data_IF_164406028852
#
_entry.id   IF_164406028852
#
_cell.length_a   1.000
_cell.length_b   1.000
_cell.length_c   1.000
_cell.angle_alpha   90.00
_cell.angle_beta   90.00
_cell.angle_gamma   90.00
#
_symmetry.space_group_name_H-M   'P 1'
#
loop_
_entity.id
_entity.type
_entity.pdbx_description
1 polymer ?
#
# COMPACT_ATOMS: atom_id res chain seq x y z
N UNK A 1 23.73 -0.49 50.93
CA UNK A 1 23.22 0.69 50.25
C UNK A 1 24.09 0.66 48.99
N UNK A 2 24.19 -0.54 48.87
CA UNK A 2 25.00 -0.57 47.51
C UNK A 2 24.24 -1.30 46.29
N UNK A 3 23.93 -2.78 47.06
CA UNK A 3 23.05 -3.49 45.99
C UNK A 3 21.44 -2.88 45.81
N UNK A 4 20.70 -1.95 47.00
CA UNK A 4 19.69 -1.40 46.29
C UNK A 4 19.73 -0.01 44.98
N UNK A 5 20.67 0.61 44.44
CA UNK A 5 21.06 1.10 43.97
C UNK A 5 21.50 0.26 42.23
N UNK A 6 21.89 -0.65 42.55
CA UNK A 6 22.16 -1.59 41.35
C UNK A 6 21.25 -2.23 40.50
N UNK A 7 20.25 -2.70 41.84
CA UNK A 7 18.78 -3.00 41.09
C UNK A 7 18.00 -1.61 40.65
N UNK A 8 18.08 -0.85 41.09
CA UNK A 8 17.37 0.77 40.25
C UNK A 8 17.88 1.08 39.20
N UNK A 9 19.46 1.11 38.51
CA UNK A 9 20.21 1.05 37.58
C UNK A 9 19.62 0.38 36.74
N UNK A 10 19.20 -1.33 37.18
CA UNK A 10 18.90 -2.25 35.94
C UNK A 10 17.66 -2.11 35.80
N UNK A 11 16.65 -1.57 36.69
CA UNK A 11 15.11 -1.48 36.35
C UNK A 11 15.16 -0.28 35.35
N UNK A 12 15.86 0.67 35.16
CA UNK A 12 15.66 2.06 34.48
C UNK A 12 16.63 1.80 33.24
N UNK A 13 17.87 0.62 32.59
CA UNK A 13 18.07 0.33 32.15
C UNK A 13 16.98 -0.23 31.01
N UNK A 14 16.17 -1.30 31.73
CA UNK A 14 15.07 -2.01 31.14
C UNK A 14 13.93 -1.59 30.33
N UNK A 15 14.12 -0.23 31.47
CA UNK A 15 12.91 0.56 30.83
C UNK A 15 12.99 1.63 29.78
N UNK A 16 14.56 1.83 29.67
CA UNK A 16 15.02 2.69 28.01
C UNK A 16 15.03 1.55 27.09
N UNK A 17 15.34 0.47 27.39
CA UNK A 17 15.24 -1.06 26.17
C UNK A 17 14.16 -1.00 25.49
N UNK A 18 12.63 -0.79 26.55
CA UNK A 18 11.45 -1.09 25.81
C UNK A 18 11.14 0.14 25.00
N UNK A 19 11.49 1.52 25.62
CA UNK A 19 10.67 2.32 24.50
C UNK A 19 11.60 2.89 23.14
N UNK A 20 12.30 2.00 22.64
CA UNK A 20 12.98 2.20 21.69
C UNK A 20 12.27 0.98 20.37
N UNK A 21 11.39 0.36 20.50
CA UNK A 21 10.78 -0.88 20.00
C UNK A 21 9.95 0.23 19.12
N UNK A 22 9.90 1.14 18.57
CA UNK A 22 9.11 2.04 17.76
C UNK A 22 9.76 1.70 16.33
N UNK A 23 9.26 0.86 15.49
CA UNK A 23 9.09 0.51 13.99
C UNK A 23 8.57 1.88 13.76
N UNK A 24 8.97 2.19 12.99
CA UNK A 24 8.40 3.79 12.30
C UNK A 24 8.83 2.35 10.83
N UNK A 25 7.42 2.53 10.79
CA UNK A 25 6.85 2.11 9.28
C UNK A 25 7.71 3.63 8.47
N UNK A 26 8.51 3.63 8.04
CA UNK A 26 8.87 4.58 7.09
C UNK A 26 8.04 4.72 5.86
N UNK A 27 7.22 5.72 5.70
CA UNK A 27 6.13 5.90 4.64
C UNK A 27 6.69 5.67 3.42
N UNK A 28 6.63 4.30 2.93
CA UNK A 28 7.08 4.13 1.77
C UNK A 28 7.00 4.91 0.51
N UNK A 29 7.57 6.02 -0.14
CA UNK A 29 7.70 6.50 -1.42
C UNK A 29 7.04 5.99 -2.44
N UNK A 30 5.47 6.84 -2.59
CA UNK A 30 4.29 6.25 -3.81
C UNK A 30 4.96 6.87 -4.76
N UNK A 31 4.84 6.19 -6.08
CA UNK A 31 4.98 7.02 -7.27
C UNK A 31 3.84 6.61 -7.58
N UNK A 32 2.44 6.03 -7.73
CA UNK A 32 1.47 6.42 -8.00
C UNK A 32 0.58 6.02 -6.58
N UNK A 33 -0.38 7.33 -6.90
CA UNK A 33 -1.60 7.03 -5.59
C UNK A 33 -2.71 7.18 -6.81
N UNK A 34 -3.92 6.41 -6.83
CA UNK A 34 -5.08 6.65 -7.16
C UNK A 34 -5.85 6.06 -6.52
N UNK A 35 -7.14 6.43 -6.52
CA UNK A 35 -8.46 6.34 -5.64
C UNK A 35 -9.92 6.22 -6.22
N UNK A 36 -11.13 5.82 -5.92
CA UNK A 36 -12.50 5.67 -6.35
C UNK A 36 -13.27 5.71 -4.94
N UNK A 37 -13.97 6.70 -5.15
CA UNK A 37 -15.59 6.64 -3.65
C UNK A 37 -16.55 5.92 -4.57
N UNK A 38 -16.71 4.74 -3.92
CA UNK A 38 -17.88 3.63 -4.51
C UNK A 38 -19.09 4.01 -3.71
N UNK A 39 -20.54 4.06 -4.25
CA UNK A 39 -21.80 4.39 -2.85
C UNK A 39 -21.54 3.21 -1.72
N UNK A 40 -20.46 2.06 -1.99
CA UNK A 40 -20.82 0.70 -0.83
C UNK A 40 -19.33 1.33 -0.65
N UNK A 41 -18.58 1.67 -0.73
CA UNK A 41 -17.03 1.26 -0.26
C UNK A 41 -15.95 2.21 -1.01
N UNK A 42 -14.73 2.35 -0.29
CA UNK A 42 -13.44 2.78 -1.20
C UNK A 42 -12.51 1.94 -2.39
N UNK A 43 -11.89 2.58 -3.22
CA UNK A 43 -10.85 1.56 -3.63
C UNK A 43 -9.17 2.53 -3.98
N UNK A 44 -8.61 1.96 -3.36
CA UNK A 44 -7.56 2.51 -3.43
C UNK A 44 -6.46 1.69 -4.03
N UNK A 45 -5.38 2.11 -5.22
CA UNK A 45 -4.25 1.58 -5.77
C UNK A 45 -3.23 2.46 -5.44
N UNK A 46 -2.00 1.85 -4.82
CA UNK A 46 -0.44 2.68 -4.44
C UNK A 46 0.41 1.81 -5.21
N UNK A 47 1.03 2.54 -5.33
CA UNK A 47 2.52 1.79 -6.12
C UNK A 47 3.27 2.45 -5.42
N UNK A 48 4.87 1.48 -5.20
CA UNK A 48 5.77 2.19 -4.65
C UNK A 48 7.19 2.31 -5.44
N UNK A 49 8.33 2.80 -4.67
CA UNK A 49 9.20 3.24 -5.76
C UNK A 49 10.26 1.54 -5.77
N UNK A 50 10.10 0.86 -5.12
CA UNK A 50 10.88 -0.49 -5.42
C UNK A 50 9.86 -1.30 -6.29
N UNK A 51 8.60 -0.45 -7.15
CA UNK A 51 7.81 -1.73 -7.91
C UNK A 51 6.94 -2.45 -7.43
N UNK A 52 6.62 -2.46 -6.15
CA UNK A 52 6.03 -3.23 -4.77
C UNK A 52 4.10 -2.44 -5.68
N UNK A 53 3.42 -2.71 -4.92
CA UNK A 53 1.98 -1.96 -4.83
C UNK A 53 1.14 -2.61 -4.13
N UNK A 54 -0.33 -2.09 -3.15
CA UNK A 54 -0.99 -2.40 -2.94
C UNK A 54 -2.20 -1.87 -3.45
N UNK A 55 -2.77 -2.97 -3.96
CA UNK A 55 -4.93 -2.74 -4.65
C UNK A 55 -5.56 -2.90 -3.23
N UNK A 56 -6.16 -1.72 -2.69
CA UNK A 56 -7.32 -1.85 -1.18
C UNK A 56 -8.39 -2.04 -2.09
N UNK A 57 -10.04 -2.89 -1.51
CA UNK A 57 -11.10 -2.82 -1.63
C UNK A 57 -11.53 -3.18 -0.33
N UNK A 58 -12.17 -1.98 -0.03
CA UNK A 58 -13.38 -1.47 1.52
C UNK A 58 -14.59 -1.52 0.94
N UNK A 59 -15.27 -2.48 1.88
CA UNK A 59 -16.99 -2.42 1.15
C UNK A 59 -17.26 -1.27 2.64
N UNK A 60 -18.39 -1.48 3.15
CA UNK A 60 -18.79 -0.92 4.39
C UNK A 60 -18.49 -1.55 5.35
N UNK A 61 -17.83 -2.33 5.57
CA UNK A 61 -17.34 -3.33 6.55
C UNK A 61 -16.09 -2.46 6.72
N UNK A 62 -15.46 -2.69 8.01
CA UNK A 62 -13.99 -1.78 8.15
C UNK A 62 -12.82 -2.53 7.68
N UNK A 63 -12.92 -4.22 7.43
CA UNK A 63 -11.81 -4.67 6.80
C UNK A 63 -12.00 -4.72 5.50
N UNK A 64 -11.09 -3.98 4.46
CA UNK A 64 -10.96 -4.19 2.90
C UNK A 64 -10.07 -5.48 2.90
N UNK A 65 -10.36 -5.76 1.68
CA UNK A 65 -9.58 -7.12 1.36
C UNK A 65 -7.79 -6.32 0.82
N UNK A 66 -6.40 -6.66 0.73
CA UNK A 66 -5.84 -5.85 0.93
C UNK A 66 -4.77 -7.09 -0.28
N UNK A 67 -4.87 -6.52 -1.44
CA UNK A 67 -4.17 -7.04 -2.16
C UNK A 67 -2.29 -6.75 -3.00
N UNK A 68 -1.33 -7.66 -2.67
CA UNK A 68 -0.60 -7.14 -3.00
C UNK A 68 0.16 -7.69 -4.48
N UNK A 69 1.42 -6.89 -4.40
CA UNK A 69 2.70 -7.70 -5.23
C UNK A 69 3.10 -6.93 -6.19
N UNK A 70 3.89 -7.08 -7.59
CA UNK A 70 4.89 -6.17 -8.32
C UNK A 70 4.05 -5.75 -9.38
N UNK A 71 4.55 -4.63 -9.58
CA UNK A 71 4.02 -3.96 -10.63
C UNK A 71 4.89 -4.15 -11.96
N UNK A 72 4.56 -3.75 -13.05
CA UNK A 72 5.45 -3.80 -14.12
C UNK A 72 4.79 -2.80 -15.27
N UNK A 73 5.43 -1.73 -15.60
CA UNK A 73 4.60 -0.92 -16.62
C UNK A 73 5.03 -0.71 -18.15
N UNK A 74 4.48 -1.05 -19.08
CA UNK A 74 4.84 -1.48 -20.38
C UNK A 74 4.07 -0.24 -21.30
N UNK A 75 4.42 1.27 -22.16
CA UNK A 75 3.63 1.88 -22.19
C UNK A 75 2.70 2.27 -21.44
N UNK A 76 1.39 2.79 -22.10
CA UNK A 76 0.72 2.76 -21.34
C UNK A 76 -0.35 1.99 -20.08
N UNK A 77 0.11 0.73 -20.32
CA UNK A 77 -0.51 -0.66 -19.38
C UNK A 77 0.36 -0.40 -18.38
N UNK A 78 -0.11 -1.24 -17.66
CA UNK A 78 0.31 -1.44 -16.09
C UNK A 78 -0.33 -3.04 -16.06
N UNK A 79 0.62 -3.75 -15.50
CA UNK A 79 0.34 -5.02 -15.49
C UNK A 79 0.68 -5.43 -13.84
N UNK A 80 -0.09 -5.98 -13.01
CA UNK A 80 -0.55 -6.14 -11.93
C UNK A 80 0.49 -7.90 -11.91
N UNK A 81 1.29 -8.17 -10.59
CA UNK A 81 1.57 -9.60 -10.67
C UNK A 81 1.19 -9.93 -8.90
N UNK A 82 -0.45 -10.10 -8.63
CA UNK A 82 -0.47 -10.41 -6.98
C UNK A 82 0.46 -11.89 -6.74
N UNK A 83 0.57 -11.69 -5.24
CA UNK A 83 1.30 -12.81 -4.25
C UNK A 83 0.29 -13.78 -4.28
N UNK A 84 -1.07 -13.58 -4.11
CA UNK A 84 -1.57 -14.42 -3.12
C UNK A 84 -3.10 -14.80 -3.81
N UNK A 85 -3.33 -13.79 -4.65
CA UNK A 85 -5.14 -13.39 -5.13
C UNK A 85 -5.11 -12.27 -6.40
N UNK A 86 -6.18 -12.73 -7.26
CA UNK A 86 -6.45 -11.44 -8.04
C UNK A 86 -7.19 -11.11 -7.45
N UNK A 87 -8.00 -9.33 -7.47
CA UNK A 87 -9.10 -8.54 -7.25
C UNK A 87 -10.28 -9.18 -8.72
N UNK A 88 -11.37 -9.16 -8.44
CA UNK A 88 -12.65 -8.97 -9.97
C UNK A 88 -11.97 -7.66 -10.28
N UNK A 89 -11.10 -6.75 -10.45
CA UNK A 89 -11.15 -5.93 -10.93
C UNK A 89 -10.31 -6.12 -12.26
N UNK A 90 -9.30 -7.18 -11.88
CA UNK A 90 -8.25 -8.01 -12.75
C UNK A 90 -6.63 -7.68 -12.39
N UNK A 91 -6.05 -7.55 -13.54
CA UNK A 91 -4.59 -8.19 -13.40
C UNK A 91 -3.66 -6.57 -14.28
N UNK A 92 -4.82 -6.16 -15.12
CA UNK A 92 -4.06 -5.17 -16.02
C UNK A 92 -4.91 -3.93 -16.30
N UNK A 93 -4.25 -3.02 -16.16
CA UNK A 93 -5.22 -1.64 -16.39
C UNK A 93 -4.67 -0.40 -17.46
N UNK A 94 -4.95 0.33 -17.62
CA UNK A 94 -4.28 1.41 -18.66
C UNK A 94 -4.47 2.60 -17.74
N UNK A 95 -2.86 3.50 -18.06
CA UNK A 95 -2.59 4.76 -17.17
C UNK A 95 -3.12 5.45 -18.32
N UNK A 96 -3.60 6.28 -17.99
CA UNK A 96 -3.80 7.88 -18.49
C UNK A 96 -3.48 8.92 -17.46
N UNK A 97 -3.44 10.15 -18.04
CA UNK A 97 -3.06 11.29 -17.44
C UNK A 97 -3.87 11.18 -16.03
N UNK A 98 -5.01 10.85 -15.77
CA UNK A 98 -6.01 11.40 -15.01
C UNK A 98 -6.24 10.00 -14.14
N UNK A 99 -6.67 9.02 -14.74
CA UNK A 99 -7.38 7.34 -14.01
C UNK A 99 -6.37 6.58 -14.86
N UNK A 100 -6.42 5.38 -13.37
CA UNK A 100 -6.02 4.25 -13.83
C UNK A 100 -7.20 2.81 -14.65
N UNK A 101 -7.33 2.61 -15.76
CA UNK A 101 -9.16 2.23 -15.86
C UNK A 101 -8.34 0.45 -16.03
N UNK A 102 -8.59 -0.28 -15.21
CA UNK A 102 -8.91 -1.83 -15.02
C UNK A 102 -9.46 -2.67 -16.24
N UNK A 103 -9.11 -3.31 -17.39
CA UNK A 103 -9.84 -4.01 -18.12
C UNK A 103 -9.89 -5.41 -18.27
N UNK A 104 -9.28 -5.87 -17.48
CA UNK A 104 -8.52 -7.47 -17.64
C UNK A 104 -9.98 -8.13 -16.53
N UNK A 105 -10.51 -7.49 -15.79
CA UNK A 105 -11.23 -7.97 -14.77
C UNK A 105 -12.42 -8.46 -15.25
N UNK A 106 -13.47 -8.90 -14.14
CA UNK A 106 -14.54 -9.29 -14.37
C UNK A 106 -16.29 -7.60 -14.82
N UNK A 107 -15.36 -7.50 -14.58
CA UNK A 107 -16.24 -5.34 -14.20
C UNK A 107 -15.19 -4.25 -14.52
N UNK A 108 -15.39 -3.37 -14.93
CA UNK A 108 -14.51 -2.12 -15.46
C UNK A 108 -14.12 -1.15 -14.66
N UNK A 109 -13.16 -1.50 -14.00
CA UNK A 109 -12.83 -0.53 -12.72
C UNK A 109 -11.86 0.74 -12.40
N UNK A 110 -12.22 1.51 -12.52
CA UNK A 110 -11.50 2.89 -12.70
C UNK A 110 -10.94 4.42 -11.30
N UNK A 111 -9.80 4.32 -11.07
CA UNK A 111 -9.66 4.68 -10.30
C UNK A 111 -9.15 6.39 -10.77
N UNK A 112 -9.13 7.41 -10.03
CA UNK A 112 -8.86 8.71 -10.50
C UNK A 112 -7.02 9.02 -9.93
N UNK A 113 -6.15 9.14 -10.23
CA UNK A 113 -5.02 9.49 -10.29
C UNK A 113 -5.28 10.95 -9.14
N UNK A 114 -4.43 10.72 -8.13
CA UNK A 114 -4.42 11.62 -7.18
C UNK A 114 -2.66 12.32 -7.19
N UNK A 115 -1.94 11.07 -7.49
CA UNK A 115 -0.12 11.37 -7.57
C UNK A 115 0.13 10.22 -8.95
N UNK A 116 0.65 10.95 -9.63
CA UNK A 116 1.75 9.68 -10.72
C UNK A 116 2.78 10.43 -10.92
N UNK A 117 4.15 10.09 -10.69
CA UNK A 117 5.28 10.04 -10.73
C UNK A 117 6.03 9.05 -11.88
N UNK A 118 5.35 7.86 -12.13
CA UNK A 118 5.24 6.93 -13.00
C UNK A 118 5.80 7.53 -14.68
N UNK A 119 7.31 7.92 -14.97
CA UNK A 119 7.45 8.18 -16.04
C UNK A 119 7.15 7.03 -17.50
N UNK A 120 6.02 7.10 -17.95
CA UNK A 120 6.01 6.49 -19.35
C UNK A 120 6.78 7.02 -20.22
N UNK A 121 8.25 6.69 -20.56
CA UNK A 121 9.06 6.43 -21.71
C UNK A 121 8.36 6.13 -22.96
#
# INVERSE_FOLDING_TARGET
MYRMKQTIIILILILILTLTSCVRTEKQETLLLADREAPLGWVYLRVYKDKTFEFESRGLERRGDIYEGIVEVRNDTIFFQYVDSVPKAGNKAILTENFVSYFSGEYPERLEIKKNVLKTE
#
